data_IF_646777827822
#
_entry.id   IF_646777827822
#
_cell.length_a   1.000
_cell.length_b   1.000
_cell.length_c   1.000
_cell.angle_alpha   90.00
_cell.angle_beta   90.00
_cell.angle_gamma   90.00
#
_symmetry.space_group_name_H-M   'P 1'
#
loop_
_entity.id
_entity.type
_entity.pdbx_description
1 polymer ?
#
# COMPACT_ATOMS: atom_id res chain seq x y z
N UNK A 1 -13.70 -6.58 -14.47
CA UNK A 1 -13.53 -7.26 -13.47
C UNK A 1 -12.35 -7.02 -12.57
N UNK A 2 -11.77 -5.95 -12.39
CA UNK A 2 -10.39 -5.93 -11.78
C UNK A 2 -10.28 -6.88 -10.43
N UNK A 3 -9.32 -7.76 -10.06
CA UNK A 3 -9.45 -8.54 -8.95
C UNK A 3 -8.16 -7.73 -8.00
N UNK A 4 -9.26 -6.74 -7.11
CA UNK A 4 -8.80 -6.27 -6.09
C UNK A 4 -8.68 -6.88 -5.35
N UNK A 5 -7.51 -7.41 -4.96
CA UNK A 5 -7.42 -8.26 -3.27
C UNK A 5 -6.95 -7.49 -2.03
N UNK A 6 -7.82 -7.55 -1.15
CA UNK A 6 -7.44 -6.97 -0.06
C UNK A 6 -6.14 -7.64 0.42
N UNK A 7 -5.26 -6.79 0.72
CA UNK A 7 -3.46 -7.39 1.32
C UNK A 7 -3.57 -6.66 2.93
N UNK A 8 -3.39 -7.93 4.00
CA UNK A 8 -3.07 -7.16 5.68
C UNK A 8 -1.38 -6.30 4.78
N UNK A 9 -1.72 -5.46 5.97
CA UNK A 9 -0.62 -4.31 6.34
C UNK A 9 0.59 -5.78 6.78
N UNK A 10 0.50 -6.03 7.86
CA UNK A 10 1.58 -7.27 8.56
C UNK A 10 2.04 -7.84 7.02
N UNK A 11 1.64 -8.18 5.89
CA UNK A 11 2.57 -8.43 5.00
C UNK A 11 3.01 -7.91 3.73
N UNK A 12 2.81 -6.40 3.85
CA UNK A 12 3.40 -5.18 3.50
C UNK A 12 4.78 -5.03 3.97
N UNK A 13 5.54 -5.00 3.52
CA UNK A 13 7.37 -4.49 3.73
C UNK A 13 7.49 -3.40 2.37
N UNK A 14 8.38 -2.85 2.83
CA UNK A 14 8.81 -1.67 2.27
C UNK A 14 7.82 -1.06 1.24
N UNK A 15 6.42 -0.86 1.78
CA UNK A 15 5.82 -0.56 0.76
C UNK A 15 5.54 1.27 0.19
N UNK A 16 5.57 1.12 -0.82
CA UNK A 16 6.32 2.78 -1.07
C UNK A 16 5.12 3.54 -1.63
N UNK A 17 4.42 4.63 -1.73
CA UNK A 17 3.58 5.30 -2.48
C UNK A 17 3.91 6.83 -2.37
N UNK A 18 3.33 7.08 -3.31
CA UNK A 18 3.66 8.42 -4.05
C UNK A 18 2.66 9.39 -3.98
N UNK A 19 3.54 10.68 -2.82
CA UNK A 19 2.55 11.89 -2.72
C UNK A 19 1.51 12.33 -3.57
N UNK A 20 1.98 12.50 -4.87
CA UNK A 20 1.41 13.24 -5.54
C UNK A 20 0.33 12.75 -6.49
N UNK A 21 0.18 11.33 -5.80
CA UNK A 21 -1.04 10.52 -6.53
C UNK A 21 -2.67 10.98 -5.17
N UNK A 22 -1.80 11.65 -3.76
CA UNK A 22 -2.82 11.74 -2.77
C UNK A 22 -4.10 12.20 -3.17
N UNK A 23 -5.36 11.92 -3.19
CA UNK A 23 -6.84 12.53 -3.26
C UNK A 23 -7.88 12.02 -3.00
N UNK A 24 -8.77 12.73 -2.16
CA UNK A 24 -10.22 12.09 -1.47
C UNK A 24 -11.08 12.68 -2.60
N UNK A 25 -11.86 11.74 -2.71
CA UNK A 25 -12.92 11.11 -3.63
C UNK A 25 -13.76 9.91 -3.43
N UNK A 26 -15.33 10.73 -3.52
CA UNK A 26 -16.31 9.87 -3.20
C UNK A 26 -16.26 9.66 -1.56
N UNK A 27 -15.47 10.52 -0.76
CA UNK A 27 -15.41 10.65 0.91
C UNK A 27 -14.27 9.47 0.72
N UNK A 28 -13.50 8.59 -0.15
CA UNK A 28 -12.53 7.97 0.26
C UNK A 28 -11.35 8.58 0.01
N UNK A 29 -10.27 8.73 0.81
CA UNK A 29 -8.85 9.22 0.86
C UNK A 29 -8.10 7.88 0.06
N UNK A 30 -7.19 8.49 -1.49
CA UNK A 30 -6.99 7.20 -2.48
C UNK A 30 -5.32 7.71 -1.79
N UNK A 31 -4.47 6.37 -2.05
CA UNK A 31 -2.87 6.83 -2.34
C UNK A 31 -2.25 6.37 -2.90
N UNK A 32 -1.96 6.04 -4.09
CA UNK A 32 -1.11 5.14 -4.99
C UNK A 32 0.14 5.04 -4.65
N UNK A 33 0.54 3.36 -4.78
CA UNK A 33 1.92 3.32 -4.08
C UNK A 33 2.18 2.24 -5.31
N UNK A 34 2.65 1.20 -4.64
CA UNK A 34 4.01 -0.11 -4.96
C UNK A 34 4.47 -0.74 -4.43
N UNK A 35 4.59 -1.77 -4.59
CA UNK A 35 5.85 -3.20 -4.18
C UNK A 35 6.78 -3.73 -4.14
N UNK A 36 7.92 -3.84 -3.75
CA UNK A 36 8.79 -4.55 -4.56
C UNK A 36 8.50 -6.16 -4.81
N UNK A 37 8.88 -6.31 -6.22
CA UNK A 37 8.23 -7.69 -6.61
C UNK A 37 8.67 -8.90 -5.65
N UNK A 38 9.98 -8.75 -4.84
CA UNK A 38 10.19 -10.18 -4.27
C UNK A 38 9.15 -10.25 -2.82
N UNK A 39 8.39 -8.82 -2.77
CA UNK A 39 7.28 -9.39 -1.48
C UNK A 39 5.61 -9.31 -2.83
N UNK A 40 5.80 -9.40 -3.90
CA UNK A 40 4.60 -9.52 -4.65
C UNK A 40 4.71 -11.38 -5.17
N UNK A 41 6.22 -12.03 -4.96
CA UNK A 41 5.90 -13.39 -4.94
C UNK A 41 5.35 -13.81 -3.21
N UNK A 42 6.02 -13.08 -2.47
CA UNK A 42 5.18 -13.69 -1.07
C UNK A 42 4.28 -13.84 -0.98
N UNK A 43 3.21 -12.49 -1.13
CA UNK A 43 2.05 -12.23 -1.58
C UNK A 43 1.51 -13.01 -2.50
N UNK A 44 1.86 -13.74 -3.35
CA UNK A 44 1.00 -14.66 -4.13
C UNK A 44 1.72 -15.96 -3.68
N UNK A 45 2.45 -16.19 -2.83
CA UNK A 45 2.59 -17.77 -1.75
C UNK A 45 1.46 -18.08 -0.96
N UNK A 46 1.03 -16.59 -0.37
CA UNK A 46 0.25 -16.71 0.96
C UNK A 46 -1.33 -16.58 0.41
N UNK A 47 -1.46 -16.08 -0.99
CA UNK A 47 -3.02 -16.22 -1.65
C UNK A 47 -2.96 -17.51 -2.65
N UNK A 48 -3.93 -18.12 -2.40
CA UNK A 48 -4.33 -19.33 -3.47
C UNK A 48 -3.70 -20.51 -2.96
N UNK A 49 -4.33 -21.88 -2.51
CA UNK A 49 -3.69 -23.08 -2.55
C UNK A 49 -2.03 -23.49 -1.62
N UNK A 50 -2.15 -24.02 -0.60
CA UNK A 50 -1.55 -24.32 0.51
C UNK A 50 -0.15 -25.19 -0.11
N UNK A 51 0.24 -24.89 -1.28
CA UNK A 51 1.57 -25.70 -2.17
C UNK A 51 2.61 -24.72 -1.69
N UNK A 52 3.69 -24.92 -0.33
CA UNK A 52 4.17 -24.31 0.02
C UNK A 52 5.49 -24.19 -1.45
N UNK A 53 5.91 -22.85 -1.77
CA UNK A 53 6.43 -22.62 -2.92
C UNK A 53 7.83 -22.92 -3.00
N UNK A 54 8.29 -23.92 -3.04
CA UNK A 54 9.99 -24.44 -2.48
C UNK A 54 11.41 -23.25 -2.92
N UNK A 55 12.20 -22.97 -2.12
CA UNK A 55 13.32 -22.09 -2.48
C UNK A 55 13.62 -22.39 -4.05
N UNK A 56 13.27 -23.63 -4.66
CA UNK A 56 14.11 -23.90 -5.97
C UNK A 56 13.14 -23.59 -7.43
N UNK A 57 12.06 -23.30 -6.34
CA UNK A 57 10.43 -22.92 -7.83
C UNK A 57 10.54 -21.32 -7.52
N UNK A 58 11.04 -20.60 -6.74
CA UNK A 58 11.26 -19.27 -6.54
C UNK A 58 12.43 -18.65 -7.35
N UNK A 59 13.67 -19.82 -6.96
CA UNK A 59 15.14 -19.31 -7.41
C UNK A 59 14.56 -19.39 -9.48
N UNK A 60 13.77 -20.63 -9.76
CA UNK A 60 13.91 -20.31 -11.49
C UNK A 60 13.08 -19.18 -12.35
N UNK A 61 11.79 -18.70 -11.11
CA UNK A 61 11.06 -17.79 -11.28
C UNK A 61 11.90 -16.46 -11.14
N UNK A 62 12.85 -15.87 -10.05
CA UNK A 62 13.51 -15.29 -9.99
C UNK A 62 14.64 -15.12 -11.26
N UNK A 63 14.70 -15.96 -11.86
CA UNK A 63 15.69 -15.91 -13.52
C UNK A 63 15.18 -15.27 -14.74
N UNK A 64 13.49 -15.27 -14.62
CA UNK A 64 12.44 -14.67 -15.27
C UNK A 64 12.35 -12.98 -15.01
N UNK A 65 12.67 -12.83 -13.30
CA UNK A 65 12.28 -11.61 -13.18
C UNK A 65 13.50 -10.49 -12.94
N UNK A 66 14.27 -10.47 -13.79
CA UNK A 66 15.47 -9.36 -14.38
C UNK A 66 14.95 -8.45 -14.79
N UNK A 67 13.87 -8.09 -14.68
CA UNK A 67 13.37 -6.98 -14.76
C UNK A 67 12.62 -6.61 -13.66
N UNK A 68 12.82 -5.61 -13.09
CA UNK A 68 11.43 -5.49 -11.66
C UNK A 68 10.44 -4.87 -12.06
N UNK A 69 9.34 -5.91 -12.02
CA UNK A 69 8.08 -5.25 -12.24
C UNK A 69 7.40 -5.09 -11.19
N UNK A 70 7.10 -3.38 -10.46
CA UNK A 70 6.56 -3.45 -9.01
C UNK A 70 5.41 -3.74 -9.50
N UNK A 71 4.81 -4.23 -8.54
CA UNK A 71 3.47 -4.21 -8.07
C UNK A 71 2.34 -3.33 -7.74
N UNK A 72 1.35 -2.66 -8.40
CA UNK A 72 1.10 -1.47 -8.37
C UNK A 72 -0.22 -1.99 -6.81
N UNK A 73 0.38 -0.99 -6.06
CA UNK A 73 -0.53 -0.97 -4.29
C UNK A 73 -1.14 0.09 -4.46
N UNK A 74 -2.42 0.17 -3.30
CA UNK A 74 -3.02 1.26 -3.34
C UNK A 74 -3.56 0.87 -1.85
N UNK A 75 -3.81 2.28 -1.41
CA UNK A 75 -4.24 2.22 -0.01
C UNK A 75 -5.46 3.51 -0.10
N UNK A 76 -6.58 2.98 0.60
CA UNK A 76 -7.61 3.26 0.71
C UNK A 76 -8.07 3.89 2.20
N UNK A 77 -8.38 4.58 2.56
CA UNK A 77 -9.44 4.87 4.19
C UNK A 77 -10.52 5.82 3.92
N UNK A 78 -11.68 5.18 4.03
CA UNK A 78 -13.03 5.37 3.70
C UNK A 78 -13.18 6.62 4.96
N UNK A 79 -14.70 7.13 4.11
CA UNK A 79 -15.05 8.17 5.13
C UNK A 79 -13.94 9.51 5.30
N UNK A 80 -13.38 9.34 4.37
CA UNK A 80 -12.48 11.30 4.71
C UNK A 80 -13.07 11.87 4.02
N UNK A 81 -12.52 12.88 4.69
CA UNK A 81 -12.91 14.54 4.89
C UNK A 81 -11.89 15.73 4.32
N UNK A 82 -10.55 15.41 5.07
CA UNK A 82 -9.16 16.54 4.79
C UNK A 82 -7.97 15.35 4.74
N UNK A 83 -6.70 16.13 4.53
CA UNK A 83 -5.64 14.75 4.34
C UNK A 83 -4.67 16.41 4.37
N UNK A 84 -3.81 16.36 5.11
CA UNK A 84 -1.89 16.99 5.08
C UNK A 84 -1.18 15.52 5.20
N UNK A 85 -0.46 16.04 4.27
CA UNK A 85 1.12 15.68 3.87
C UNK A 85 1.99 16.23 4.74
N UNK A 86 2.92 15.79 5.51
CA UNK A 86 3.75 16.62 6.02
C UNK A 86 5.65 15.35 5.53
N UNK A 87 5.96 16.31 4.60
CA UNK A 87 7.55 15.74 3.98
C UNK A 87 8.05 16.60 4.34
N UNK A 88 9.24 16.23 5.21
CA UNK A 88 10.53 16.84 5.86
C UNK A 88 11.18 16.60 5.04
N UNK A 89 12.18 15.36 4.41
CA UNK A 89 12.54 14.97 3.72
C UNK A 89 12.85 15.29 2.37
N UNK A 90 11.77 16.03 1.79
CA UNK A 90 11.65 16.17 0.44
C UNK A 90 11.34 15.01 -0.55
N UNK A 91 11.21 13.59 -0.13
CA UNK A 91 11.28 12.28 -0.69
C UNK A 91 10.26 12.07 -1.79
N UNK A 92 8.82 12.99 -2.01
CA UNK A 92 7.87 12.57 -2.62
C UNK A 92 7.43 11.18 -2.64
N UNK A 93 7.55 10.49 -1.46
CA UNK A 93 7.06 9.57 -1.29
C UNK A 93 6.96 8.45 0.36
N UNK A 94 5.97 8.30 0.88
CA UNK A 94 6.15 7.09 1.81
C UNK A 94 6.09 6.51 2.04
N UNK A 95 7.34 5.70 2.30
CA UNK A 95 7.76 4.40 2.80
C UNK A 95 7.21 4.20 4.12
N UNK A 96 5.69 3.10 4.27
CA UNK A 96 5.20 2.84 5.22
C UNK A 96 5.67 1.94 6.13
N UNK A 97 5.90 2.83 7.44
CA UNK A 97 6.52 2.20 8.66
C UNK A 97 5.23 1.58 9.22
N UNK A 98 4.28 2.02 9.54
CA UNK A 98 3.03 2.33 10.88
C UNK A 98 1.72 3.43 10.38
N UNK A 99 1.10 2.71 11.09
CA UNK A 99 -0.28 3.71 11.03
C UNK A 99 -1.02 3.05 12.37
N UNK A 100 -1.52 4.41 12.93
CA UNK A 100 -2.79 4.78 13.80
C UNK A 100 -3.85 5.13 13.41
N UNK A 101 -4.79 5.02 14.57
CA UNK A 101 -6.66 4.97 13.82
C UNK A 101 -6.83 6.00 15.55
N UNK A 102 -7.39 7.19 15.38
CA UNK A 102 -7.71 7.55 16.91
C UNK A 102 -9.30 8.36 16.51
N UNK A 103 -9.99 8.56 16.93
CA UNK A 103 -11.53 8.83 16.77
C UNK A 103 -11.34 10.05 15.94
N UNK A 104 -11.73 9.65 14.64
CA UNK A 104 -11.66 10.43 13.14
C UNK A 104 -10.85 11.01 12.75
N UNK A 105 -9.23 10.40 13.44
CA UNK A 105 -7.56 10.50 12.54
C UNK A 105 -7.27 9.07 12.18
N UNK A 106 -6.41 8.64 11.27
CA UNK A 106 -5.38 8.09 10.46
C UNK A 106 -4.13 8.97 10.17
N UNK A 107 -3.48 8.27 10.82
CA UNK A 107 -1.22 8.98 11.06
C UNK A 107 -1.17 8.07 10.40
N UNK A 108 -0.22 8.07 9.31
CA UNK A 108 0.09 7.49 8.47
C UNK A 108 1.83 7.39 8.58
N UNK A 109 2.60 6.83 8.83
CA UNK A 109 4.27 7.24 9.20
C UNK A 109 4.95 6.52 8.58
N UNK A 110 5.99 7.27 8.25
CA UNK A 110 6.81 6.27 6.65
C UNK A 110 8.26 6.54 8.01
N UNK A 111 8.83 5.47 7.25
CA UNK A 111 10.40 5.45 7.36
C UNK A 111 11.30 6.78 7.37
N UNK A 112 11.03 7.47 6.47
CA UNK A 112 11.50 8.90 6.11
C UNK A 112 10.90 9.79 6.59
N UNK A 113 11.56 10.98 7.34
CA UNK A 113 9.92 11.99 7.49
C UNK A 113 8.95 12.47 6.65
N UNK A 114 8.45 11.86 6.95
CA UNK A 114 7.69 11.73 5.98
C UNK A 114 6.12 11.00 6.84
N UNK A 115 4.86 12.01 6.91
CA UNK A 115 3.69 11.48 7.57
C UNK A 115 2.53 12.15 6.71
N UNK A 116 1.56 11.18 6.74
CA UNK A 116 -0.08 11.95 5.99
C UNK A 116 -1.06 11.39 7.66
N UNK A 117 -1.81 12.77 7.20
CA UNK A 117 -2.84 12.79 7.98
C UNK A 117 -3.80 12.99 7.30
N UNK A 118 -5.33 11.85 7.60
CA UNK A 118 -6.41 12.13 7.04
C UNK A 118 -7.31 11.96 8.00
N UNK A 119 -8.05 12.88 7.90
CA UNK A 119 -9.14 13.23 8.68
C UNK A 119 -10.57 12.51 8.18
N UNK A 120 -11.35 11.77 9.46
CA UNK A 120 -12.42 10.58 8.91
C UNK A 120 -13.84 11.05 9.63
N UNK A 121 -14.71 10.85 9.12
CA UNK A 121 -16.34 10.63 9.74
C UNK A 121 -16.01 9.90 11.09
N UNK A 122 -15.62 8.85 11.16
CA UNK A 122 -15.22 7.73 12.52
C UNK A 122 -14.18 7.09 12.80
N UNK A 123 -14.08 5.95 12.85
CA UNK A 123 -12.64 5.19 13.29
C UNK A 123 -12.75 4.67 12.09
N UNK A 124 -11.66 4.75 11.12
CA UNK A 124 -11.79 3.81 9.85
C UNK A 124 -9.99 3.35 9.43
N UNK A 125 -10.10 2.38 9.27
CA UNK A 125 -8.41 1.68 8.88
C UNK A 125 -8.16 1.82 7.36
N UNK A 126 -6.72 2.20 7.34
CA UNK A 126 -6.37 2.07 6.12
C UNK A 126 -6.92 0.39 5.64
N UNK A 127 -7.07 0.40 4.00
CA UNK A 127 -7.48 -0.84 3.61
C UNK A 127 -6.08 -0.65 1.95
N UNK A 128 -5.69 -2.01 2.28
CA UNK A 128 -4.65 -1.71 0.89
C UNK A 128 -5.05 -2.99 0.32
N UNK A 129 -5.36 -2.35 -1.40
CA UNK A 129 -5.48 -3.11 -2.28
C UNK A 129 -4.24 -3.10 -3.16
N UNK A 130 -4.19 -4.73 -3.99
CA UNK A 130 -3.22 -4.98 -4.97
C UNK A 130 -3.67 -4.68 -6.21
N UNK A 131 -3.24 -4.02 -7.26
CA UNK A 131 -3.81 -3.52 -8.78
C UNK A 131 -3.83 -1.75 -8.78
N UNK A 132 -4.18 -1.28 -9.81
CA UNK A 132 -3.74 0.19 -10.07
C UNK A 132 -5.20 0.88 -9.03
N UNK A 133 -5.05 1.78 -8.70
CA UNK A 133 -5.86 2.57 -8.14
C UNK A 133 -7.31 2.69 -8.55
N UNK A 134 -8.41 1.55 -8.54
CA UNK A 134 -9.37 1.74 -8.91
C UNK A 134 -9.68 3.43 -8.09
N UNK A 135 -10.22 4.23 -9.73
CA UNK A 135 -11.26 5.25 -9.55
C UNK A 135 -12.46 4.86 -10.15
N UNK A 136 -13.32 4.85 -9.14
CA UNK A 136 -14.92 4.73 -9.25
C UNK A 136 -14.73 5.79 -10.40
#
# INVERSE_FOLDING_TARGET
>A
MTNDIEVDFNELDDAEFDLDTATIRNGQFLLGGRIDWRQSVSLLASGESGARYTRASLRREYGRVRKLIYTPLSLVIKEAVSYEIVDKAGAGALILESYSVSDGHVRLVGVVPCEVYVRTVGSCAPQFYRGDPVVP
#
